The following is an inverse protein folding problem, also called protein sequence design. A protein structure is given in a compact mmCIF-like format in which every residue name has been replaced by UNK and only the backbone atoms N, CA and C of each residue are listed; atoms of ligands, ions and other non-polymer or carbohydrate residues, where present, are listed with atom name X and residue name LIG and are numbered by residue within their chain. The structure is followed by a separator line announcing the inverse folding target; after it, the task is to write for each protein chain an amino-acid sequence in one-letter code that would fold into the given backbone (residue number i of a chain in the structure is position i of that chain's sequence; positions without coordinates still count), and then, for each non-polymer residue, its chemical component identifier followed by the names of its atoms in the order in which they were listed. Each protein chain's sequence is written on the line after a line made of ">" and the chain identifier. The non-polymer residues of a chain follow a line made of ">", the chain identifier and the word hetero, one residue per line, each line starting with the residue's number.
data_IF_097257313845
#
_entry.id   IF_097257313845
#
_cell.length_a   1.000
_cell.length_b   1.000
_cell.length_c   1.000
_cell.angle_alpha   90.00
_cell.angle_beta   90.00
_cell.angle_gamma   90.00
#
_symmetry.space_group_name_H-M   'P 1'
#
loop_
_entity.id
_entity.type
_entity.pdbx_description
1 polymer ?
#
# COMPACT_ATOMS: atom_id res chain seq x y z
N UNK A 1 0.16 11.37 38.85
CA UNK A 1 1.10 12.30 38.12
C UNK A 1 0.82 12.10 36.42
N UNK A 2 -0.12 12.73 35.91
CA UNK A 2 -0.28 12.61 34.83
C UNK A 2 0.90 13.32 33.66
N UNK A 3 1.78 12.26 32.92
CA UNK A 3 2.26 12.83 32.18
C UNK A 3 1.66 12.69 30.58
N UNK A 4 2.03 14.74 30.53
CA UNK A 4 1.34 15.29 29.23
C UNK A 4 2.25 14.95 28.41
N UNK A 5 1.84 14.13 26.79
CA UNK A 5 2.14 13.95 25.66
C UNK A 5 1.12 15.35 24.80
N UNK A 6 2.07 16.26 24.72
CA UNK A 6 2.17 17.02 24.00
C UNK A 6 2.38 17.13 22.72
N UNK A 7 1.50 16.62 21.93
CA UNK A 7 1.71 16.56 20.49
C UNK A 7 1.50 17.58 19.54
N UNK A 8 3.39 17.55 19.43
CA UNK A 8 4.06 18.97 18.87
C UNK A 8 3.01 19.03 17.51
N UNK A 9 2.35 20.04 17.54
CA UNK A 9 1.21 20.32 16.59
C UNK A 9 2.78 21.18 15.16
N UNK A 10 3.48 20.65 14.81
CA UNK A 10 4.35 21.34 13.50
C UNK A 10 3.43 22.28 12.56
N UNK A 11 3.63 23.57 13.41
CA UNK A 11 3.51 24.48 12.29
C UNK A 11 4.34 24.57 11.23
N UNK A 12 3.39 24.48 10.07
CA UNK A 12 3.50 24.28 8.38
C UNK A 12 3.82 25.73 8.17
N UNK A 13 4.90 26.35 7.90
CA UNK A 13 4.64 28.06 7.30
C UNK A 13 3.52 28.06 5.96
N UNK A 14 3.05 29.02 5.89
CA UNK A 14 2.17 29.07 5.16
C UNK A 14 2.32 29.79 3.72
N UNK A 15 2.17 28.46 2.88
CA UNK A 15 3.04 28.65 2.04
C UNK A 15 3.67 27.60 0.88
N UNK A 16 4.11 26.36 1.76
CA UNK A 16 4.04 25.18 1.68
C UNK A 16 3.25 24.48 0.08
N UNK A 17 3.84 24.27 -0.61
CA UNK A 17 3.25 23.31 -1.20
C UNK A 17 2.48 22.05 -0.94
N UNK A 18 0.89 21.96 -1.36
CA UNK A 18 0.18 21.27 -1.25
C UNK A 18 0.21 19.64 -2.07
N UNK A 19 -0.50 18.36 -1.61
CA UNK A 19 -0.15 17.02 -2.36
C UNK A 19 -1.14 17.41 -3.24
N UNK A 20 -2.17 17.83 -3.62
CA UNK A 20 -3.60 18.40 -4.92
C UNK A 20 -2.21 18.92 -6.09
N UNK A 21 -1.20 19.55 -5.50
CA UNK A 21 -0.27 20.16 -6.77
C UNK A 21 0.73 18.98 -7.39
N UNK A 22 0.87 17.99 -6.64
CA UNK A 22 1.77 16.92 -6.92
C UNK A 22 0.80 15.59 -7.45
N UNK A 23 -0.26 15.50 -6.80
CA UNK A 23 -0.71 14.14 -6.89
C UNK A 23 -0.67 13.48 -8.13
N UNK A 24 -0.57 12.32 -8.63
CA UNK A 24 -0.72 11.32 -9.62
C UNK A 24 -2.20 11.10 -9.91
N UNK A 25 -2.64 10.88 -11.14
CA UNK A 25 -3.69 10.03 -11.36
C UNK A 25 -3.20 8.28 -10.49
N UNK A 26 -4.39 8.01 -10.01
CA UNK A 26 -4.67 6.89 -9.52
C UNK A 26 -4.71 5.47 -10.09
N UNK A 27 -4.17 4.47 -10.43
CA UNK A 27 -4.50 2.98 -10.65
C UNK A 27 -5.46 2.10 -9.01
N UNK A 28 -6.70 1.85 -9.32
CA UNK A 28 -6.93 1.10 -8.17
C UNK A 28 -7.56 -0.13 -8.99
N UNK A 29 -8.05 -0.98 -8.22
CA UNK A 29 -8.62 -2.49 -8.24
C UNK A 29 -9.97 -2.35 -6.83
N UNK A 30 -10.98 -3.37 -7.21
CA UNK A 30 -11.91 -3.30 -6.87
C UNK A 30 -11.67 -4.21 -5.37
N UNK A 31 -12.95 -4.14 -4.68
CA UNK A 31 -13.02 -4.91 -3.11
C UNK A 31 -13.38 -6.36 -3.53
N UNK A 32 -13.89 -6.47 -4.37
CA UNK A 32 -14.38 -7.77 -5.39
C UNK A 32 -13.83 -8.66 -6.22
N UNK A 33 -12.46 -8.17 -6.41
CA UNK A 33 -11.75 -8.24 -7.78
C UNK A 33 -10.60 -9.55 -7.00
N UNK A 34 -10.70 -10.58 -7.61
CA UNK A 34 -9.42 -11.53 -7.33
C UNK A 34 -7.77 -11.18 -7.79
N UNK A 35 -6.96 -12.06 -7.45
CA UNK A 35 -5.77 -11.96 -7.47
C UNK A 35 -4.62 -11.84 -8.73
N UNK A 36 -5.30 -12.68 -9.21
CA UNK A 36 -5.34 -12.59 -11.02
C UNK A 36 -5.53 -11.66 -12.03
N UNK A 37 -6.60 -10.77 -11.72
CA UNK A 37 -7.32 -9.16 -12.03
C UNK A 37 -5.96 -8.30 -11.64
N UNK A 38 -5.76 -8.33 -9.94
CA UNK A 38 -5.04 -7.48 -9.42
C UNK A 38 -3.71 -7.58 -10.17
N UNK A 39 -3.14 -9.04 -10.21
CA UNK A 39 -1.73 -9.20 -10.79
C UNK A 39 -1.68 -8.69 -12.20
N UNK A 40 -2.31 -8.89 -13.04
CA UNK A 40 -2.24 -8.02 -14.31
C UNK A 40 -2.62 -6.76 -14.28
N UNK A 41 -2.90 -6.28 -13.43
CA UNK A 41 -3.24 -4.91 -13.43
C UNK A 41 -1.88 -4.08 -12.83
N UNK A 42 -1.43 -5.05 -12.35
CA UNK A 42 0.08 -4.34 -11.75
C UNK A 42 0.84 -4.36 -12.87
N UNK A 43 1.21 -5.57 -13.16
CA UNK A 43 1.89 -5.56 -14.47
C UNK A 43 1.19 -4.65 -15.87
N UNK A 44 0.58 -4.87 -16.51
CA UNK A 44 -0.29 -3.87 -17.31
C UNK A 44 0.09 -2.38 -17.51
N UNK A 45 0.28 -1.92 -15.90
CA UNK A 45 0.49 -0.07 -15.47
C UNK A 45 1.85 -0.32 -15.62
N UNK A 46 2.81 -1.50 -14.78
CA UNK A 46 3.77 -0.96 -14.33
C UNK A 46 3.97 -0.37 -12.83
N UNK A 47 2.87 -0.76 -12.38
CA UNK A 47 2.91 -0.09 -10.86
C UNK A 47 3.09 -1.62 -9.80
N UNK A 48 3.84 -1.41 -8.65
CA UNK A 48 4.13 -2.14 -7.58
C UNK A 48 2.66 -2.22 -6.53
N UNK A 49 1.71 -1.11 -6.37
CA UNK A 49 0.78 -1.28 -5.59
C UNK A 49 -0.31 -0.61 -6.21
N UNK A 50 -1.82 -0.93 -5.99
CA UNK A 50 -2.76 -0.49 -5.74
C UNK A 50 -3.81 -0.14 -4.84
N UNK A 51 -4.66 0.89 -4.38
CA UNK A 51 -5.30 1.21 -3.74
C UNK A 51 -6.67 0.13 -4.19
N UNK A 52 -7.31 -0.24 -3.44
CA UNK A 52 -8.35 -0.81 -3.46
C UNK A 52 -9.59 -0.09 -2.75
N UNK A 53 -10.76 -0.03 -3.53
CA UNK A 53 -12.10 0.52 -3.48
C UNK A 53 -13.50 0.12 -3.59
N UNK A 54 -13.67 0.28 -2.87
CA UNK A 54 -15.86 0.06 -3.16
C UNK A 54 -16.30 0.53 -4.23
N UNK A 55 -17.65 0.08 -4.02
CA UNK A 55 -18.97 0.29 -5.53
C UNK A 55 -18.70 1.98 -5.34
N UNK A 56 -18.49 3.07 -4.61
CA UNK A 56 -18.26 4.12 -4.40
C UNK A 56 -16.95 5.00 -4.42
N UNK A 57 -16.30 4.16 -4.86
CA UNK A 57 -14.78 4.71 -4.92
C UNK A 57 -13.95 5.12 -3.55
N UNK A 58 -14.68 4.04 -2.57
CA UNK A 58 -14.04 4.82 -1.05
C UNK A 58 -12.81 4.09 -0.98
N UNK A 59 -11.58 4.26 -0.28
CA UNK A 59 -10.64 3.85 -0.40
C UNK A 59 -10.59 2.60 0.89
N UNK A 60 -10.99 1.26 0.60
CA UNK A 60 -10.94 0.19 1.73
C UNK A 60 -9.96 -1.14 1.77
N UNK A 61 -9.20 -0.77 0.75
CA UNK A 61 -8.06 -1.61 1.21
C UNK A 61 -6.65 -0.92 0.36
N UNK A 62 -5.63 -1.89 0.86
CA UNK A 62 -4.46 -1.30 -0.05
C UNK A 62 -3.46 -2.72 -0.14
N UNK A 63 -2.94 -3.07 -1.69
CA UNK A 63 -2.19 -4.46 -2.31
C UNK A 63 -1.20 -4.08 -2.68
N UNK A 64 -0.23 -4.65 -2.89
CA UNK A 64 1.36 -4.52 -3.01
C UNK A 64 1.66 -5.80 -3.80
N UNK A 65 2.77 -6.12 -4.46
CA UNK A 65 3.72 -7.19 -5.25
C UNK A 65 3.83 -7.60 -4.00
N UNK A 66 4.64 -7.03 -3.01
CA UNK A 66 5.29 -7.62 -1.11
C UNK A 66 4.19 -8.14 -1.01
N UNK A 67 2.66 -8.17 -0.84
CA UNK A 67 1.98 -9.10 -0.37
C UNK A 67 1.61 -9.97 -1.28
N UNK A 68 1.59 -9.82 -2.65
CA UNK A 68 1.27 -11.28 -3.39
C UNK A 68 2.17 -12.41 -3.25
N UNK A 69 3.64 -11.64 -3.22
CA UNK A 69 4.70 -12.24 -3.32
C UNK A 69 4.98 -13.12 -1.83
N UNK A 70 4.40 -12.58 -0.57
CA UNK A 70 4.76 -13.16 0.43
C UNK A 70 3.50 -14.06 0.49
N UNK A 71 2.30 -14.27 -0.18
CA UNK A 71 1.37 -15.41 0.01
C UNK A 71 1.93 -16.59 -1.03
N UNK A 72 2.65 -16.69 -1.92
CA UNK A 72 3.69 -17.25 -3.37
C UNK A 72 4.48 -18.16 -2.34
N UNK A 73 5.27 -17.34 -1.12
CA UNK A 73 6.16 -17.86 -0.86
C UNK A 73 5.97 -18.59 0.54
N UNK A 74 4.77 -18.27 1.16
CA UNK A 74 4.53 -18.75 2.52
C UNK A 74 4.18 -20.75 2.05
N UNK A 75 5.24 -20.82 2.99
CA UNK A 75 5.26 -22.31 3.01
C UNK A 75 4.03 -23.30 4.10
N UNK A 76 3.15 -24.63 2.98
CA UNK A 76 2.85 -25.25 3.85
C UNK A 76 3.25 -25.72 5.21
N UNK A 77 3.16 -25.72 6.14
CA UNK A 77 3.55 -26.28 7.49
C UNK A 77 2.86 -28.28 7.92
N UNK A 78 3.61 -28.66 7.74
CA UNK A 78 2.63 -29.92 8.12
C UNK A 78 3.50 -30.21 9.58
N UNK A 79 2.65 -30.28 10.51
CA UNK A 79 3.13 -31.39 11.54
C UNK A 79 2.94 -32.83 11.70
N UNK A 80 4.31 -33.43 11.41
CA UNK A 80 4.55 -35.46 12.00
C UNK A 80 4.56 -35.45 13.26
N UNK A 81 3.63 -36.04 13.76
CA UNK A 81 3.60 -36.82 14.98
C UNK A 81 4.52 -38.07 14.72
N UNK A 82 5.89 -38.11 15.29
CA UNK A 82 6.10 -39.31 15.68
C UNK A 82 6.72 -40.09 17.12
N UNK A 83 6.22 -40.96 17.77
CA UNK A 83 6.24 -41.11 18.99
C UNK A 83 6.26 -40.09 20.00
N UNK A 84 4.98 -39.15 20.22
CA UNK A 84 4.89 -38.21 20.86
C UNK A 84 5.93 -37.11 20.76
N UNK A 85 6.47 -36.72 19.93
CA UNK A 85 7.13 -35.50 19.84
C UNK A 85 6.57 -35.22 18.57
N UNK A 86 6.32 -33.74 18.57
CA UNK A 86 5.89 -32.79 17.24
C UNK A 86 7.13 -32.51 17.02
N UNK A 87 7.14 -32.91 15.37
CA UNK A 87 8.27 -31.85 14.86
C UNK A 87 7.68 -31.53 13.42
N UNK A 88 7.81 -30.03 13.58
CA UNK A 88 7.67 -29.07 12.42
C UNK A 88 8.37 -29.12 11.26
N UNK A 89 8.06 -30.10 10.21
CA UNK A 89 8.60 -30.22 8.84
C UNK A 89 8.09 -29.55 8.15
N UNK A 90 9.06 -28.25 7.27
CA UNK A 90 8.70 -27.12 6.22
C UNK A 90 8.98 -27.99 5.05
N UNK A 91 8.17 -28.26 4.64
CA UNK A 91 8.41 -28.82 2.70
C UNK A 91 7.82 -27.60 1.96
N UNK A 92 8.61 -27.21 0.98
CA UNK A 92 8.75 -26.42 -0.21
C UNK A 92 8.76 -26.88 -1.47
N UNK A 93 7.89 -28.52 -0.88
CA UNK A 93 8.26 -28.83 -2.66
C UNK A 93 6.55 -28.26 -3.58
N UNK A 94 6.43 -27.67 -3.69
CA UNK A 94 5.12 -27.25 -4.24
C UNK A 94 5.92 -25.98 -5.71
N UNK A 95 5.31 -26.55 -6.86
CA UNK A 95 6.38 -25.39 -7.85
C UNK A 95 5.32 -24.49 -7.71
N UNK A 96 6.18 -23.41 -8.10
CA UNK A 96 5.57 -21.83 -8.13
C UNK A 96 4.17 -21.42 -9.33
N UNK A 97 4.31 -22.38 -10.29
CA UNK A 97 3.04 -22.60 -11.04
C UNK A 97 1.85 -22.74 -10.62
N UNK A 98 1.84 -23.68 -9.68
CA UNK A 98 0.56 -24.52 -8.74
C UNK A 98 0.34 -23.42 -8.16
N UNK A 99 1.19 -22.78 -6.98
CA UNK A 99 1.02 -21.73 -6.01
C UNK A 99 0.27 -20.44 -7.22
N UNK A 100 0.88 -20.01 -7.90
CA UNK A 100 0.14 -19.13 -8.60
C UNK A 100 -1.57 -19.38 -9.38
N UNK A 101 -1.41 -20.79 -9.95
CA UNK A 101 -2.60 -21.19 -9.94
C UNK A 101 -3.94 -20.96 -8.85
N UNK A 102 -3.31 -21.57 -7.90
CA UNK A 102 -4.43 -21.48 -6.82
C UNK A 102 -4.61 -20.19 -6.07
N UNK A 103 -3.43 -19.35 -5.98
CA UNK A 103 -3.72 -17.79 -5.68
C UNK A 103 -4.93 -16.99 -6.85
N UNK A 104 -4.67 -17.09 -7.99
CA UNK A 104 -5.37 -16.82 -9.14
C UNK A 104 -7.09 -16.45 -8.79
N UNK A 105 -7.43 -17.33 -7.89
CA UNK A 105 -9.03 -16.97 -7.48
C UNK A 105 -9.09 -16.14 -6.45
N UNK A 106 -8.37 -16.24 -5.52
CA UNK A 106 -8.51 -15.46 -4.15
C UNK A 106 -9.07 -13.53 -4.38
N UNK A 107 -9.59 -13.83 -3.47
CA UNK A 107 -10.86 -12.43 -3.22
C UNK A 107 -9.31 -11.37 -3.08
N UNK A 108 -9.01 -10.34 -3.19
CA UNK A 108 -7.72 -8.83 -3.14
C UNK A 108 -8.00 -9.03 -1.54
N UNK A 109 -8.89 -8.74 -0.83
CA UNK A 109 -9.21 -8.29 0.48
C UNK A 109 -8.77 -9.60 1.51
N UNK A 110 -8.21 -10.71 1.14
CA UNK A 110 -7.54 -11.78 1.94
C UNK A 110 -6.41 -11.24 2.11
N UNK A 111 -5.48 -9.96 1.25
CA UNK A 111 -4.36 -10.31 1.40
C UNK A 111 -4.18 -8.51 1.44
N UNK A 112 -5.20 -8.24 1.22
CA UNK A 112 -5.07 -6.72 1.09
C UNK A 112 -5.02 -6.11 2.42
N UNK A 113 -3.94 -5.06 3.04
CA UNK A 113 -3.83 -4.33 4.49
C UNK A 113 -5.65 -2.99 4.34
N UNK A 114 -6.29 -3.44 5.47
CA UNK A 114 -7.09 -2.80 5.35
C UNK A 114 -7.17 -1.08 6.09
N UNK A 115 -6.30 -1.09 7.32
CA UNK A 115 -6.20 0.03 7.45
C UNK A 115 -5.05 0.88 6.65
N UNK A 116 -5.40 1.22 5.88
CA UNK A 116 -4.45 2.11 5.01
C UNK A 116 -4.54 4.05 5.54
N UNK A 117 -3.54 4.21 5.25
CA UNK A 117 -2.54 5.53 5.58
C UNK A 117 -3.42 6.05 4.06
N UNK A 118 -3.86 6.95 3.71
CA UNK A 118 -4.49 8.23 2.98
C UNK A 118 -4.12 9.54 3.24
N UNK A 119 -3.51 10.23 2.08
CA UNK A 119 -3.73 11.90 2.06
C UNK A 119 -4.78 12.38 1.71
N UNK A 120 -5.06 13.50 2.44
CA UNK A 120 -6.02 14.43 1.52
C UNK A 120 -5.19 15.36 0.59
N UNK A 121 -5.81 16.39 -0.46
CA UNK A 121 -5.30 17.43 -1.18
C UNK A 121 -4.78 18.46 -0.55
N UNK A 122 -5.17 18.73 0.69
CA UNK A 122 -4.78 19.96 1.39
C UNK A 122 -3.77 20.04 1.78
N UNK A 123 -3.29 18.54 2.17
CA UNK A 123 -1.73 18.80 3.12
C UNK A 123 -1.16 18.90 2.57
N UNK A 124 -0.10 19.76 3.44
CA UNK A 124 1.58 20.29 3.09
C UNK A 124 2.06 18.92 2.79
N UNK A 125 3.20 19.25 1.60
CA UNK A 125 4.22 18.06 1.33
C UNK A 125 4.87 17.56 2.26
N UNK A 126 5.46 18.41 3.20
CA UNK A 126 6.53 17.84 4.19
C UNK A 126 5.89 17.25 4.98
N UNK A 127 4.47 17.32 5.38
CA UNK A 127 4.12 16.44 6.12
C UNK A 127 3.69 15.35 5.52
N UNK A 128 3.62 15.05 4.29
CA UNK A 128 3.49 13.43 3.61
C UNK A 128 4.91 13.39 3.24
N UNK A 129 5.68 13.43 2.83
CA UNK A 129 7.26 13.36 3.12
C UNK A 129 7.41 13.20 4.63
N UNK A 130 7.44 13.43 5.59
CA UNK A 130 7.42 12.28 6.80
C UNK A 130 6.78 11.36 6.78
N UNK A 131 5.44 11.04 6.86
CA UNK A 131 5.02 9.66 6.95
C UNK A 131 5.52 8.69 5.86
N UNK A 132 5.67 9.19 4.77
CA UNK A 132 6.53 8.21 3.45
C UNK A 132 7.71 7.68 3.96
N UNK A 133 8.66 9.02 4.50
CA UNK A 133 9.70 8.24 5.30
C UNK A 133 10.37 7.39 6.25
N UNK A 134 8.96 7.69 7.79
CA UNK A 134 8.40 6.80 8.63
C UNK A 134 8.11 5.37 8.42
N UNK A 135 7.18 5.35 7.37
CA UNK A 135 6.67 4.31 7.44
C UNK A 135 7.02 3.37 6.69
N UNK A 136 8.12 3.94 5.83
CA UNK A 136 8.61 3.12 4.50
C UNK A 136 7.51 2.99 3.14
N UNK A 137 6.40 3.61 3.56
CA UNK A 137 5.50 3.22 2.48
C UNK A 137 6.20 4.00 1.01
N UNK A 138 6.13 3.60 -0.32
CA UNK A 138 6.64 4.20 -1.39
C UNK A 138 5.38 5.00 -2.01
N UNK A 139 4.15 5.29 -1.56
CA UNK A 139 3.12 6.09 -1.85
C UNK A 139 1.86 5.63 -1.06
N UNK A 140 0.99 6.81 -1.36
CA UNK A 140 -0.30 6.97 -0.25
C UNK A 140 -1.79 7.14 -1.53
N UNK A 141 -2.48 6.74 -1.05
CA UNK A 141 -3.60 7.16 -1.71
C UNK A 141 -4.25 8.74 -1.37
N UNK A 142 -4.69 9.15 -2.43
CA UNK A 142 -5.32 10.62 -1.95
C UNK A 142 -6.58 10.11 -2.06
N UNK A 143 -7.75 11.16 -0.82
CA UNK A 143 -9.19 10.83 -1.32
C UNK A 143 -9.06 11.92 -0.44
N UNK A 144 -11.10 12.60 -1.16
CA UNK A 144 -11.63 13.57 -0.80
C UNK A 144 -12.42 12.89 0.42
N UNK A 145 -13.20 14.20 0.62
CA UNK A 145 -13.88 14.43 2.05
C UNK A 145 -14.89 13.69 2.50
N UNK A 146 -15.25 12.27 1.69
CA UNK A 146 -16.48 11.31 1.79
C UNK A 146 -15.06 9.96 1.43
N UNK A 147 -13.39 10.15 1.70
CA UNK A 147 -13.12 9.04 1.43
C UNK A 147 -12.87 8.16 0.11
N UNK A 148 -13.33 9.27 -1.00
CA UNK A 148 -12.96 8.05 -2.50
C UNK A 148 -11.66 8.29 -2.87
N UNK A 149 -11.26 8.00 -3.42
CA UNK A 149 -9.95 8.11 -4.18
C UNK A 149 -10.10 8.73 -5.31
N UNK A 150 -8.72 10.03 -5.13
CA UNK A 150 -8.78 10.99 -6.16
C UNK A 150 -7.11 11.28 -6.79
N UNK A 151 -6.41 10.60 -6.16
CA UNK A 151 -5.09 10.49 -6.82
C UNK A 151 -4.27 9.36 -5.97
N UNK A 152 -3.09 9.57 -6.22
CA UNK A 152 -1.98 8.97 -5.49
C UNK A 152 -0.78 10.26 -5.54
N UNK A 153 -0.02 9.97 -4.17
CA UNK A 153 1.24 10.99 -3.61
C UNK A 153 2.42 10.13 -3.93
N UNK A 154 3.71 10.03 -4.69
CA UNK A 154 4.50 8.91 -4.47
C UNK A 154 5.90 9.53 -3.92
N UNK A 155 6.94 9.01 -2.99
CA UNK A 155 8.33 9.54 -3.45
C UNK A 155 8.86 9.90 -4.21
N UNK A 156 8.78 10.01 -5.41
CA UNK A 156 9.11 10.22 -6.68
C UNK A 156 8.76 11.65 -6.92
N UNK A 157 7.37 11.58 -7.04
CA UNK A 157 6.20 13.15 -6.94
C UNK A 157 7.30 14.13 -6.07
N UNK A 158 7.22 13.68 -4.44
CA UNK A 158 8.05 14.95 -3.65
C UNK A 158 9.40 15.03 -4.39
N UNK A 159 9.84 14.18 -4.80
CA UNK A 159 11.29 14.56 -5.29
C UNK A 159 11.43 15.42 -6.59
N UNK A 160 10.59 15.18 -7.18
CA UNK A 160 10.82 16.01 -8.30
C UNK A 160 10.26 17.60 -8.02
N UNK A 161 9.55 17.47 -6.84
CA UNK A 161 8.96 18.78 -6.38
C UNK A 161 10.33 19.85 -5.86
N UNK A 162 10.56 18.52 -5.54
CA UNK A 162 12.23 18.98 -4.17
C UNK A 162 13.53 19.41 -5.68
N UNK A 163 13.51 18.73 -6.61
CA UNK A 163 13.81 19.35 -7.56
C UNK A 163 13.89 20.54 -8.52
N UNK A 164 13.18 20.89 -8.57
CA UNK A 164 12.33 21.76 -8.72
C UNK A 164 12.87 23.16 -8.04
N UNK A 165 12.37 22.62 -7.07
CA UNK A 165 12.83 24.07 -5.83
C UNK A 165 14.65 24.09 -5.80
N UNK A 166 15.21 23.08 -5.94
CA UNK A 166 16.14 23.25 -6.11
C UNK A 166 16.85 24.35 -7.30
N UNK A 167 16.79 23.33 -8.15
CA UNK A 167 17.44 23.73 -9.57
C UNK A 167 16.20 25.32 -10.64
N UNK A 168 15.11 25.44 -9.71
CA UNK A 168 14.61 26.05 -10.87
C UNK A 168 14.33 26.53 -11.92
N UNK A 169 13.17 24.93 -11.61
CA UNK A 169 12.97 24.21 -13.40
C UNK A 169 11.40 23.91 -13.10
#
# INVERSE_FOLDING_TARGET
>A
MAGNEERSKGTFATGDATVGEIMEEAYSCRFDANLGEVTRLLVERGVSSLPVVDGERRVVGFISDGDIMRAIAAHKTRSVFNGGEATMLYFDDEPLDRKARELKHRNVMELATRKVVCATPEQPIGRVAGLLSKKRFKKLPVIDGDGRLIGVVRRTSIMRHVFALLFGE
#
